data_IF_562425373580
#
_entry.id   IF_562425373580
#
_cell.length_a   1.000
_cell.length_b   1.000
_cell.length_c   1.000
_cell.angle_alpha   90.00
_cell.angle_beta   90.00
_cell.angle_gamma   90.00
#
_symmetry.space_group_name_H-M   'P 1'
#
loop_
_entity.id
_entity.type
_entity.pdbx_description
1 polymer ?
#
# COMPACT_ATOMS: atom_id res chain seq x y z
N UNK A 1 -9.98 -12.62 -2.37
CA UNK A 1 -8.99 -12.92 -1.95
C UNK A 1 -8.79 -14.09 -1.08
N UNK A 2 -7.63 -14.92 -1.20
CA UNK A 2 -8.18 -16.40 -0.27
C UNK A 2 -8.10 -16.17 1.08
N UNK A 3 -8.69 -16.49 2.08
CA UNK A 3 -9.38 -16.82 3.51
C UNK A 3 -8.08 -16.51 3.88
N UNK A 4 -6.99 -17.82 4.12
CA UNK A 4 -6.07 -17.49 4.61
C UNK A 4 -4.59 -16.45 4.55
N UNK A 5 -5.22 -16.11 3.17
CA UNK A 5 -4.19 -14.70 3.15
C UNK A 5 -4.75 -13.61 3.76
N UNK A 6 -5.73 -13.00 3.35
CA UNK A 6 -6.66 -12.25 4.22
C UNK A 6 -5.84 -11.87 6.06
N UNK A 7 -6.35 -13.35 6.77
CA UNK A 7 -6.73 -13.43 7.87
C UNK A 7 -4.48 -13.67 8.17
N UNK A 8 -3.63 -13.62 7.45
CA UNK A 8 -2.02 -13.27 7.45
C UNK A 8 -2.41 -11.79 7.28
N UNK A 9 -2.33 -11.34 6.47
CA UNK A 9 -2.47 -9.63 6.17
C UNK A 9 -3.15 -8.72 7.11
N UNK A 10 -4.45 -9.67 7.93
CA UNK A 10 -4.78 -8.96 9.45
C UNK A 10 -3.83 -8.78 10.53
N UNK A 11 -3.41 -9.98 10.70
CA UNK A 11 -2.18 -9.99 11.61
C UNK A 11 -1.21 -9.03 11.62
N UNK A 12 -0.48 -9.03 10.48
CA UNK A 12 0.72 -8.50 10.54
C UNK A 12 -0.04 -6.68 9.94
N UNK A 13 -1.04 -6.31 9.70
CA UNK A 13 -1.57 -4.71 9.97
C UNK A 13 -1.59 -4.27 11.90
N UNK A 14 -2.37 -5.43 12.15
CA UNK A 14 -2.50 -5.56 13.61
C UNK A 14 -1.07 -4.98 14.92
N UNK A 15 -0.24 -5.57 13.83
CA UNK A 15 1.16 -5.72 14.56
C UNK A 15 2.15 -4.60 14.44
N UNK A 16 1.37 -3.76 13.00
CA UNK A 16 2.04 -2.51 12.76
C UNK A 16 1.04 -1.83 13.29
N UNK A 17 0.06 -2.06 14.19
CA UNK A 17 -0.61 -0.63 14.44
C UNK A 17 -0.37 -0.43 15.99
N UNK A 18 -0.24 -1.68 16.23
CA UNK A 18 0.61 -1.22 17.88
C UNK A 18 1.69 -0.47 17.68
N UNK A 19 2.42 0.17 17.21
CA UNK A 19 3.23 1.11 17.24
C UNK A 19 2.82 2.24 16.10
N UNK A 20 2.05 2.57 15.78
CA UNK A 20 1.67 3.51 14.60
C UNK A 20 0.97 4.76 15.51
N UNK A 21 1.95 5.81 15.31
CA UNK A 21 1.37 7.05 15.99
C UNK A 21 0.41 8.14 15.45
N UNK A 22 -0.25 7.52 14.47
CA UNK A 22 -1.55 8.57 14.10
C UNK A 22 -2.43 7.62 13.54
N UNK A 23 -3.99 8.21 13.77
CA UNK A 23 -5.29 7.51 13.66
C UNK A 23 -5.42 7.09 12.78
N UNK A 24 -5.22 5.53 13.11
CA UNK A 24 -5.77 4.33 12.63
C UNK A 24 -6.95 4.30 11.41
N UNK A 25 -8.03 5.61 11.20
CA UNK A 25 -8.70 6.11 10.83
C UNK A 25 -8.63 6.97 9.87
N UNK A 26 -7.19 7.96 10.19
CA UNK A 26 -6.90 9.30 9.38
C UNK A 26 -6.43 9.08 8.19
N UNK A 27 -6.30 9.96 7.40
CA UNK A 27 -6.17 9.48 5.47
C UNK A 27 -4.94 9.00 5.74
N UNK A 28 -3.87 8.39 6.35
CA UNK A 28 -3.06 7.69 6.10
C UNK A 28 -3.11 6.53 6.67
N UNK A 29 -4.30 6.17 7.25
CA UNK A 29 -5.01 4.72 7.97
C UNK A 29 -4.83 3.38 7.14
N UNK A 30 -5.70 2.85 8.09
CA UNK A 30 -6.21 1.32 7.55
C UNK A 30 -6.87 1.26 6.34
N UNK A 31 -7.93 2.09 5.59
CA UNK A 31 -8.86 2.29 4.74
C UNK A 31 -7.80 3.08 3.48
N UNK A 32 -7.15 3.53 3.78
CA UNK A 32 -5.66 3.70 2.98
C UNK A 32 -5.17 2.68 2.50
N UNK A 33 -4.58 2.02 3.32
CA UNK A 33 -3.74 0.59 3.26
C UNK A 33 -4.75 -0.46 2.51
N UNK A 34 -5.66 -0.39 2.97
CA UNK A 34 -6.58 -1.58 1.42
C UNK A 34 -7.03 -1.23 0.72
N UNK A 35 -7.69 0.17 0.45
CA UNK A 35 -7.30 0.55 -1.02
C UNK A 35 -6.25 0.19 -1.85
N UNK A 36 -5.19 0.65 -0.95
CA UNK A 36 -3.70 0.43 -2.18
C UNK A 36 -3.29 -0.86 -1.93
N UNK A 37 -3.99 -1.83 -1.29
CA UNK A 37 -3.83 -3.08 -1.07
C UNK A 37 -4.39 -3.83 -2.32
N UNK A 38 -5.91 -3.62 -2.70
CA UNK A 38 -6.76 -3.83 -4.03
C UNK A 38 -5.96 -3.71 -5.10
N UNK A 39 -5.76 -2.24 -5.36
CA UNK A 39 -4.91 -1.43 -6.11
C UNK A 39 -3.79 -1.94 -6.66
N UNK A 40 -2.91 -2.25 -5.61
CA UNK A 40 -1.38 -2.81 -5.74
C UNK A 40 -1.36 -4.35 -6.29
N UNK A 41 -2.86 -5.24 -5.85
CA UNK A 41 -2.83 -6.28 -6.29
C UNK A 41 -3.11 -6.48 -7.50
N UNK A 42 -4.23 -5.86 -8.29
CA UNK A 42 -4.56 -5.74 -9.88
C UNK A 42 -3.54 -5.07 -10.62
N UNK A 43 -2.56 -3.97 -10.00
CA UNK A 43 -2.09 -3.94 -11.11
C UNK A 43 -0.44 -4.88 -10.83
N UNK A 44 -0.21 -5.79 -10.11
CA UNK A 44 0.95 -6.71 -10.07
C UNK A 44 0.50 -7.85 -11.04
N UNK A 45 -0.42 -8.20 -10.70
CA UNK A 45 -1.54 -9.29 -11.47
C UNK A 45 -1.52 -9.03 -13.20
N UNK A 46 -2.00 -8.01 -13.36
CA UNK A 46 -2.22 -7.67 -14.85
C UNK A 46 -0.79 -7.45 -15.27
N UNK A 47 0.22 -7.03 -14.73
CA UNK A 47 2.22 -6.72 -15.28
C UNK A 47 3.00 -7.54 -15.10
N UNK A 48 2.07 -8.93 -14.30
CA UNK A 48 3.57 -9.72 -14.01
C UNK A 48 4.01 -9.51 -12.88
N UNK A 49 3.99 -8.27 -12.12
CA UNK A 49 4.43 -8.40 -10.75
C UNK A 49 4.11 -9.16 -9.51
N UNK A 50 5.04 -9.22 -8.88
CA UNK A 50 4.74 -9.72 -7.23
C UNK A 50 3.94 -9.37 -6.97
N UNK A 51 2.54 -9.92 -6.90
CA UNK A 51 1.32 -9.72 -6.02
C UNK A 51 1.71 -10.00 -4.47
N UNK A 52 2.71 -10.61 -3.96
CA UNK A 52 2.52 -10.58 -2.59
C UNK A 52 3.41 -9.40 -2.12
N UNK A 53 4.53 -8.66 -3.04
CA UNK A 53 5.41 -7.65 -2.13
C UNK A 53 4.49 -6.54 -2.69
N UNK A 54 3.46 -6.39 -3.83
CA UNK A 54 2.25 -5.04 -3.96
C UNK A 54 1.57 -5.08 -2.34
N UNK A 55 1.07 -6.61 -2.01
CA UNK A 55 -0.09 -6.52 -0.69
C UNK A 55 0.81 -6.10 0.18
N UNK A 56 2.14 -6.13 0.51
CA UNK A 56 2.82 -6.38 1.87
C UNK A 56 3.58 -4.40 1.82
N UNK A 57 3.58 -4.19 0.55
CA UNK A 57 3.62 -2.91 0.53
C UNK A 57 2.83 -2.00 0.98
N UNK A 58 1.39 -2.14 0.73
CA UNK A 58 -0.03 -1.41 1.14
C UNK A 58 -0.06 -1.32 2.78
N UNK A 59 0.46 -2.20 3.62
CA UNK A 59 0.70 -2.15 4.90
C UNK A 59 2.15 -1.94 5.52
N UNK A 60 3.38 -1.17 4.49
CA UNK A 60 4.23 -1.47 5.17
C UNK A 60 4.70 0.74 4.85
N UNK A 61 5.07 0.89 3.74
CA UNK A 61 4.55 2.36 2.61
C UNK A 61 4.70 3.43 4.09
N UNK A 62 3.39 3.27 4.83
CA UNK A 62 2.86 4.53 5.48
C UNK A 62 2.88 4.65 6.90
N UNK A 63 3.42 3.00 7.04
CA UNK A 63 3.37 2.18 8.54
C UNK A 63 4.01 2.93 9.81
N UNK A 64 4.97 4.03 9.65
CA UNK A 64 5.50 4.79 10.34
C UNK A 64 6.00 6.22 10.20
N UNK A 65 4.76 6.48 9.55
CA UNK A 65 4.23 8.36 9.69
C UNK A 65 4.48 8.69 10.96
N UNK A 66 5.15 9.69 10.77
CA UNK A 66 5.23 10.53 12.86
C UNK A 66 3.75 11.98 12.51
N UNK A 67 3.24 11.92 11.20
CA UNK A 67 2.39 13.42 10.92
C UNK A 67 1.70 13.17 9.38
N UNK A 68 0.44 14.32 9.44
CA UNK A 68 -0.60 13.44 8.12
C UNK A 68 0.14 14.33 6.82
N UNK A 69 1.17 15.71 7.41
CA UNK A 69 1.81 16.34 6.09
C UNK A 69 3.09 16.25 5.49
N UNK A 70 3.99 16.82 5.93
CA UNK A 70 5.70 16.34 4.82
C UNK A 70 6.13 15.49 6.09
N UNK A 71 6.80 14.03 6.02
CA UNK A 71 7.26 13.40 6.88
C UNK A 71 8.46 12.53 5.16
N UNK A 72 9.41 12.98 5.06
CA UNK A 72 10.50 12.46 3.83
C UNK A 72 10.83 11.01 4.09
N UNK A 73 11.10 10.92 5.81
CA UNK A 73 11.65 9.66 5.74
C UNK A 73 10.41 8.82 6.16
N UNK A 74 9.31 8.52 6.31
CA UNK A 74 8.63 7.75 6.99
C UNK A 74 8.52 6.50 5.47
N UNK A 75 8.75 6.67 4.57
CA UNK A 75 8.80 5.18 3.78
C UNK A 75 9.97 4.48 3.75
N UNK A 76 11.46 5.11 4.66
CA UNK A 76 12.61 4.40 4.74
C UNK A 76 12.44 3.74 6.05
N UNK A 77 10.83 4.41 7.37
CA UNK A 77 11.19 3.65 8.42
C UNK A 77 10.24 2.63 8.08
N UNK A 78 9.25 2.51 6.96
CA UNK A 78 8.33 1.49 6.52
C UNK A 78 9.10 0.71 6.15
N UNK A 79 9.77 0.16 5.28
CA UNK A 79 10.99 -0.12 4.58
C UNK A 79 11.67 -1.35 5.54
N UNK A 80 12.39 -0.59 6.96
CA UNK A 80 13.18 -0.89 8.18
C UNK A 80 12.28 -1.78 8.97
N UNK A 81 10.69 -1.65 9.33
CA UNK A 81 9.90 -2.49 10.01
C UNK A 81 9.64 -3.56 9.20
N UNK A 82 9.55 -3.86 7.93
CA UNK A 82 8.75 -4.61 7.10
C UNK A 82 10.19 -5.96 7.23
N UNK A 83 11.54 -4.89 6.69
CA UNK A 83 12.68 -5.50 7.11
C UNK A 83 12.69 -6.72 8.78
N UNK A 84 12.64 -5.87 9.52
CA UNK A 84 12.54 -6.60 10.98
C UNK A 84 11.60 -8.19 10.71
N UNK A 85 10.52 -7.43 10.60
CA UNK A 85 9.11 -8.28 10.56
C UNK A 85 9.31 -9.70 9.35
N UNK A 86 10.26 -9.27 8.09
CA UNK A 86 10.48 -10.65 7.33
C UNK A 86 11.13 -11.77 8.57
N UNK A 87 10.69 -12.94 8.10
CA UNK A 87 11.25 -13.99 9.28
C UNK A 87 10.34 -14.53 10.45
N UNK A 88 9.42 -13.09 10.71
CA UNK A 88 8.70 -13.57 11.73
C UNK A 88 6.98 -13.80 11.74
N UNK A 89 6.57 -12.69 10.97
CA UNK A 89 5.28 -12.06 10.34
C UNK A 89 4.78 -12.94 9.03
N UNK A 90 5.63 -12.94 8.39
CA UNK A 90 5.68 -12.85 6.70
C UNK A 90 7.06 -13.76 6.51
N UNK A 91 6.93 -14.32 5.11
CA UNK A 91 8.30 -14.57 5.04
C UNK A 91 8.29 -14.04 3.13
N UNK A 92 9.72 -13.67 2.99
CA UNK A 92 9.66 -13.32 1.49
C UNK A 92 11.47 -13.34 1.43
N UNK A 93 11.75 -13.82 0.26
CA UNK A 93 13.33 -14.42 -0.23
C UNK A 93 13.80 -13.24 -0.51
N UNK A 94 14.91 -12.70 -0.68
CA UNK A 94 15.93 -11.30 -0.04
C UNK A 94 15.79 -10.62 -1.64
N UNK A 95 15.47 -10.72 -2.74
CA UNK A 95 15.02 -10.19 -3.71
C UNK A 95 13.65 -9.61 -4.02
N UNK A 96 12.49 -10.51 -3.55
CA UNK A 96 11.51 -9.73 -3.45
C UNK A 96 11.40 -8.64 -1.88
N UNK A 97 12.21 -9.09 -0.82
CA UNK A 97 12.39 -8.27 0.22
C UNK A 97 12.96 -6.55 -0.31
N UNK A 98 14.06 -6.77 -0.98
CA UNK A 98 14.78 -5.54 -1.95
C UNK A 98 13.51 -4.82 -2.34
N UNK A 99 12.97 -5.14 -3.39
CA UNK A 99 11.41 -4.90 -3.82
C UNK A 99 10.93 -4.05 -3.00
N UNK A 100 10.47 -4.73 -2.03
CA UNK A 100 9.52 -4.13 -1.23
C UNK A 100 9.98 -2.56 -0.11
N UNK A 101 11.01 -2.97 0.06
CA UNK A 101 11.83 -1.58 0.26
C UNK A 101 12.58 -0.96 -0.05
N UNK A 102 12.72 -0.87 -1.62
CA UNK A 102 12.27 0.20 -2.58
C UNK A 102 11.44 1.13 -2.67
N UNK A 103 10.05 -0.33 -3.17
CA UNK A 103 8.70 0.87 -2.96
C UNK A 103 8.36 1.46 -1.94
N UNK A 104 8.95 0.82 -0.95
CA UNK A 104 8.51 2.13 0.61
C UNK A 104 9.30 2.94 -0.07
N UNK A 105 10.55 2.51 0.08
CA UNK A 105 11.24 4.19 0.26
C UNK A 105 11.40 5.07 -0.65
N UNK A 106 10.44 5.10 -1.98
CA UNK A 106 10.55 6.11 -2.83
C UNK A 106 9.02 6.22 -3.59
N UNK A 107 8.65 5.88 -3.05
CA UNK A 107 6.69 5.65 -3.42
C UNK A 107 6.15 6.99 -3.52
N UNK A 108 6.80 8.47 -2.56
CA UNK A 108 6.24 9.43 -2.84
C UNK A 108 6.81 10.07 -3.96
N UNK A 109 7.98 9.94 -4.39
CA UNK A 109 8.70 10.66 -5.38
C UNK A 109 8.95 10.10 -6.69
N UNK A 110 9.39 8.77 -6.75
CA UNK A 110 9.59 7.49 -7.62
C UNK A 110 8.69 7.85 -8.77
N UNK A 111 9.69 8.42 -9.88
CA UNK A 111 9.35 7.99 -11.55
C UNK A 111 9.65 7.45 -12.73
N UNK A 112 11.23 7.24 -12.03
CA UNK A 112 12.34 6.67 -12.79
C UNK A 112 12.40 5.42 -13.14
N UNK A 113 13.01 4.66 -13.73
CA UNK A 113 12.85 3.09 -14.40
C UNK A 113 12.87 1.88 -13.12
N UNK A 114 12.28 1.62 -12.96
CA UNK A 114 12.41 0.18 -11.35
C UNK A 114 11.55 -0.82 -12.37
N UNK A 115 11.63 -1.55 -11.61
CA UNK A 115 11.10 -2.79 -11.67
C UNK A 115 9.17 -2.71 -11.88
N UNK A 116 9.11 -3.57 -12.21
CA UNK A 116 7.08 -3.68 -12.16
C UNK A 116 6.31 -3.74 -11.54
N UNK A 117 6.98 -4.53 -10.27
CA UNK A 117 6.57 -4.43 -8.91
C UNK A 117 6.35 -3.27 -8.21
N UNK A 118 7.79 -2.44 -8.25
CA UNK A 118 8.07 -1.20 -7.87
C UNK A 118 6.83 -0.15 -8.29
N UNK A 119 7.07 0.01 -9.75
CA UNK A 119 5.73 0.54 -10.41
C UNK A 119 4.63 0.31 -10.23
N UNK A 120 3.93 -0.52 -9.60
CA UNK A 120 2.57 -1.06 -9.53
C UNK A 120 2.48 -0.36 -7.89
N UNK A 121 2.99 -0.74 -7.02
CA UNK A 121 3.24 -0.11 -5.41
C UNK A 121 3.34 1.49 -6.00
N UNK A 122 4.24 2.05 -6.59
CA UNK A 122 3.88 3.51 -6.46
C UNK A 122 2.61 4.08 -7.19
N UNK A 123 1.72 3.48 -8.33
CA UNK A 123 0.80 3.41 -8.82
C UNK A 123 -0.49 3.26 -8.22
N UNK A 124 -0.40 1.73 -7.08
CA UNK A 124 -1.73 2.03 -6.28
C UNK A 124 -1.65 2.92 -5.35
N UNK A 125 -0.35 3.32 -4.83
CA UNK A 125 -0.89 4.36 -3.89
C UNK A 125 -1.21 6.26 -4.25
N UNK A 126 -0.75 6.28 -5.49
CA UNK A 126 -0.76 7.72 -6.06
C UNK A 126 -2.76 7.54 -6.26
N UNK A 127 -3.15 6.66 -7.34
CA UNK A 127 -4.64 6.25 -7.42
C UNK A 127 -5.66 6.18 -6.33
N UNK A 128 -4.87 6.43 -4.98
CA UNK A 128 -5.64 6.57 -3.62
C UNK A 128 -5.51 8.55 -3.10
N UNK A 129 -4.69 9.21 -4.38
CA UNK A 129 -4.67 10.38 -3.61
C UNK A 129 -6.09 11.29 -3.34
N UNK A 130 -7.21 11.06 -4.43
CA UNK A 130 -8.01 11.78 -4.01
C UNK A 130 -9.24 12.07 -2.74
N UNK A 131 -8.80 10.59 -1.79
CA UNK A 131 -8.48 10.68 -0.55
C UNK A 131 -8.40 11.58 0.15
N UNK A 132 -7.14 12.00 -0.40
CA UNK A 132 -6.96 13.36 0.78
C UNK A 132 -7.20 15.10 0.13
N UNK A 133 -8.21 15.33 -1.40
CA UNK A 133 -8.67 16.18 -2.35
C UNK A 133 -7.81 16.54 -3.18
N UNK A 134 -6.54 15.48 -4.08
CA UNK A 134 -5.93 16.14 -4.37
C UNK A 134 -5.86 15.02 -5.90
N UNK A 135 -6.19 15.55 -6.82
CA UNK A 135 -6.34 14.93 -8.44
C UNK A 135 -5.09 14.10 -8.51
N UNK A 136 -5.51 12.84 -8.82
CA UNK A 136 -4.11 11.92 -9.42
C UNK A 136 -4.07 11.89 -11.09
N UNK A 137 -2.58 12.53 -11.09
CA UNK A 137 -2.22 12.74 -12.55
C UNK A 137 -2.19 11.55 -13.16
N UNK A 138 -2.53 11.11 -14.53
CA UNK A 138 -1.63 10.22 -14.81
C UNK A 138 -0.61 9.61 -16.00
N UNK A 139 -0.21 11.31 -16.16
CA UNK A 139 1.17 11.62 -16.34
C UNK A 139 1.98 10.79 -15.20
N UNK A 140 1.43 10.29 -14.26
CA UNK A 140 2.36 10.60 -13.36
C UNK A 140 2.33 8.97 -12.94
N UNK A 141 1.62 7.82 -13.23
CA UNK A 141 1.56 6.40 -13.32
C UNK A 141 2.87 5.72 -14.43
N UNK A 142 3.23 4.69 -13.61
CA UNK A 142 3.87 4.10 -14.30
C UNK A 142 3.66 3.16 -15.43
N UNK A 143 2.83 2.29 -14.97
CA UNK A 143 2.18 1.25 -15.60
C UNK A 143 1.21 1.44 -16.39
N UNK A 144 0.90 0.71 -17.66
CA UNK A 144 -0.20 1.27 -18.35
C UNK A 144 -1.69 0.75 -18.20
N UNK A 145 -1.81 -0.03 -16.99
CA UNK A 145 -3.24 -0.85 -16.29
C UNK A 145 -3.63 0.33 -15.46
N UNK A 146 -2.75 1.46 -15.05
CA UNK A 146 -2.97 2.23 -13.85
C UNK A 146 -3.63 3.51 -14.87
N UNK A 147 -3.09 3.58 -15.84
CA UNK A 147 -3.76 4.89 -17.25
C UNK A 147 -4.69 4.37 -17.99
N UNK A 148 -5.24 2.63 -17.79
CA UNK A 148 -6.92 2.32 -18.80
C UNK A 148 -7.95 3.23 -17.89
N UNK A 149 -8.51 3.88 -18.44
CA UNK A 149 -9.85 4.68 -18.60
C UNK A 149 -10.93 3.69 -17.40
N UNK A 150 -10.96 2.75 -17.45
CA UNK A 150 -12.04 2.01 -16.64
C UNK A 150 -11.64 2.02 -15.06
N UNK A 151 -10.27 1.63 -14.93
CA UNK A 151 -9.55 1.01 -13.88
C UNK A 151 -8.91 2.25 -13.30
N UNK A 152 -8.41 3.54 -14.09
CA UNK A 152 -7.95 4.65 -13.28
C UNK A 152 -10.05 5.34 -12.76
N UNK A 153 -10.81 5.37 -13.45
CA UNK A 153 -11.94 6.03 -13.02
C UNK A 153 -12.42 5.31 -11.90
N UNK A 154 -12.49 3.65 -11.76
CA UNK A 154 -12.84 2.95 -10.43
C UNK A 154 -12.27 3.39 -9.52
N UNK A 155 -10.93 3.36 -9.53
CA UNK A 155 -10.31 3.36 -8.39
C UNK A 155 -10.05 4.90 -7.52
N UNK A 156 -10.39 5.68 -8.57
CA UNK A 156 -9.98 7.42 -8.14
C UNK A 156 -11.47 7.31 -7.32
N UNK A 157 -12.87 6.83 -7.86
CA UNK A 157 -13.66 7.29 -7.52
C UNK A 157 -14.13 6.83 -5.95
N UNK A 158 -13.48 4.93 -5.91
CA UNK A 158 -13.65 4.88 -4.54
C UNK A 158 -12.91 5.63 -3.78
N UNK A 159 -11.70 5.98 -3.94
CA UNK A 159 -10.80 7.13 -3.33
C UNK A 159 -11.37 8.04 -2.55
N UNK A 160 -11.66 8.83 -3.67
CA UNK A 160 -12.78 10.40 -3.39
C UNK A 160 -13.81 9.83 -2.59
N UNK A 161 -14.84 8.79 -2.26
CA UNK A 161 -15.60 8.67 -1.54
C UNK A 161 -15.45 7.66 -0.34
N UNK A 162 -14.03 7.73 -0.27
CA UNK A 162 -12.89 7.11 1.43
C UNK A 162 -13.56 6.00 1.72
N UNK A 163 -13.99 4.84 0.73
CA UNK A 163 -14.73 3.23 0.51
C UNK A 163 -13.58 2.85 1.00
N UNK A 164 -14.11 1.66 2.34
CA UNK A 164 -13.72 0.53 2.80
C UNK A 164 -13.53 -0.43 1.71
N UNK A 165 -12.01 -1.26 1.94
CA UNK A 165 -12.02 -2.71 1.44
C UNK A 165 -12.49 -3.70 2.61
N UNK A 166 -12.26 -4.83 1.74
CA UNK A 166 -12.35 -5.88 2.50
C UNK A 166 -11.05 -6.31 3.77
N UNK A 167 -9.76 -5.84 3.65
CA UNK A 167 -8.94 -5.71 4.34
C UNK A 167 -9.53 -4.76 5.58
N UNK A 168 -9.35 -2.96 5.70
CA UNK A 168 -9.44 -2.01 6.17
C UNK A 168 -11.28 -2.69 6.67
N UNK A 169 -12.40 -3.52 6.42
CA UNK A 169 -13.01 -3.75 7.25
C UNK A 169 -13.37 -4.78 8.47
N UNK A 170 -12.32 -5.56 7.89
CA UNK A 170 -12.09 -6.54 8.93
C UNK A 170 -11.23 -6.19 10.00
N UNK A 171 -9.61 -5.65 9.49
CA UNK A 171 -8.93 -4.76 10.99
C UNK A 171 -9.80 -3.86 11.79
N UNK A 172 -10.81 -3.19 11.10
CA UNK A 172 -11.58 -2.39 12.17
C UNK A 172 -12.07 -3.24 12.99
N UNK A 173 -12.98 -4.45 12.99
CA UNK A 173 -13.36 -5.50 13.70
C UNK A 173 -12.88 -6.19 14.43
N UNK A 174 -11.50 -6.54 13.89
CA UNK A 174 -10.64 -7.06 15.29
C UNK A 174 -10.23 -6.07 15.88
N UNK A 175 -10.06 -4.82 15.63
CA UNK A 175 -9.46 -3.61 16.40
C UNK A 175 -10.77 -3.37 17.52
N UNK A 176 -12.28 -3.92 17.63
CA UNK A 176 -13.31 -3.72 18.57
C UNK A 176 -13.35 -5.18 19.33
N UNK A 177 -12.67 -6.09 19.38
CA UNK A 177 -12.27 -7.08 20.40
C UNK A 177 -11.70 -7.11 21.17
#
# INVERSE_FOLDING_TARGET
MNRFLIEELIKIALEILKGYELDPHGAHGIRHWGRVLENGTALAEMHGGSVRVAQLFALFHDSRRVNEYSDPEHGTRGAELAARMNGSLFQLEAGELALLQEACRTHTGGRGPADITVHACWDADRLDLPRVGTDTRREWLCTPGAREEGFYQLTTDLAAADKDSELSTAVRQALKE
#
